data_IF_677028376678
#
_entry.id   IF_677028376678
#
_cell.length_a   1.000
_cell.length_b   1.000
_cell.length_c   1.000
_cell.angle_alpha   90.00
_cell.angle_beta   90.00
_cell.angle_gamma   90.00
#
_symmetry.space_group_name_H-M   'P 1'
#
loop_
_entity.id
_entity.type
_entity.pdbx_description
1 polymer ?
#
# COMPACT_ATOMS: atom_id res chain seq x y z
N UNK A 1 -13.51 -20.15 -0.85
CA UNK A 1 -13.51 -19.61 0.42
C UNK A 1 -13.67 -18.44 1.01
N UNK A 2 -14.51 -18.11 1.85
CA UNK A 2 -15.11 -17.13 2.31
C UNK A 2 -13.27 -15.84 3.30
N UNK A 3 -11.87 -16.42 3.34
CA UNK A 3 -10.82 -16.14 3.57
C UNK A 3 -10.36 -15.25 2.43
N UNK A 4 -10.43 -16.02 1.05
CA UNK A 4 -9.84 -15.38 -0.19
C UNK A 4 -10.88 -13.72 -0.55
N UNK A 5 -12.21 -14.47 -0.68
CA UNK A 5 -12.98 -13.12 -0.61
C UNK A 5 -12.22 -11.67 0.82
N UNK A 6 -12.42 -11.95 1.83
CA UNK A 6 -11.78 -11.19 2.72
C UNK A 6 -10.67 -10.18 2.45
N UNK A 7 -9.63 -11.30 2.03
CA UNK A 7 -8.32 -10.88 1.29
C UNK A 7 -8.63 -9.99 -0.01
N UNK A 8 -9.64 -10.20 -0.61
CA UNK A 8 -9.72 -9.15 -1.68
C UNK A 8 -10.39 -7.93 -1.70
N UNK A 9 -11.35 -8.08 -0.61
CA UNK A 9 -11.89 -6.90 -0.09
C UNK A 9 -10.85 -5.68 0.69
N UNK A 10 -9.84 -6.59 1.71
CA UNK A 10 -8.92 -5.35 1.57
C UNK A 10 -7.96 -5.07 1.10
N UNK A 11 -7.30 -5.52 -0.16
CA UNK A 11 -6.66 -5.34 -1.26
C UNK A 11 -7.19 -4.35 -1.86
N UNK A 12 -8.63 -4.55 -1.98
CA UNK A 12 -9.76 -3.59 -2.93
C UNK A 12 -9.60 -1.74 -1.87
N UNK A 13 -9.93 -2.10 -1.08
CA UNK A 13 -9.61 -0.60 0.36
C UNK A 13 -8.41 0.00 0.10
N UNK A 14 -6.80 -0.92 0.41
CA UNK A 14 -5.92 -0.62 0.28
C UNK A 14 -6.09 0.46 -1.44
N UNK A 15 -6.26 -0.55 -2.18
CA UNK A 15 -5.84 0.73 -3.75
C UNK A 15 -6.66 1.62 -3.23
N UNK A 16 -8.00 1.53 -3.09
CA UNK A 16 -8.24 3.17 -2.95
C UNK A 16 -7.78 4.47 -1.77
N UNK A 17 -7.13 3.22 -0.69
CA UNK A 17 -6.19 4.53 -0.12
C UNK A 17 -5.04 4.84 -0.37
N UNK A 18 -4.52 4.27 -1.46
CA UNK A 18 -3.40 4.50 -2.38
C UNK A 18 -3.98 6.18 -3.20
N UNK A 19 -4.76 5.74 -3.87
CA UNK A 19 -5.16 6.27 -4.38
C UNK A 19 -5.67 7.79 -3.96
N UNK A 20 -6.24 8.11 -2.64
CA UNK A 20 -6.57 9.42 -1.79
C UNK A 20 -5.42 9.76 -1.74
N UNK A 21 -4.22 9.17 -0.79
CA UNK A 21 -3.02 9.23 -0.44
C UNK A 21 -2.43 9.87 -1.43
N UNK A 22 -2.44 9.21 -3.04
CA UNK A 22 -1.96 10.07 -3.92
C UNK A 22 -2.16 11.44 -4.49
N UNK A 23 -3.70 11.35 -4.28
CA UNK A 23 -4.38 12.74 -4.57
C UNK A 23 -4.25 13.68 -3.54
N UNK A 24 -4.33 13.53 -2.25
CA UNK A 24 -4.13 14.65 -1.48
C UNK A 24 -3.75 14.59 0.18
N UNK A 25 -2.45 13.54 -0.07
CA UNK A 25 -1.82 13.12 1.08
C UNK A 25 -1.61 12.37 2.08
N UNK A 26 -1.49 11.56 2.43
CA UNK A 26 -1.55 10.46 4.14
C UNK A 26 -2.58 11.02 5.24
N UNK A 27 -2.32 13.00 5.31
CA UNK A 27 -3.00 13.15 6.40
C UNK A 27 -4.74 13.41 5.76
N UNK A 28 -4.85 13.48 4.23
CA UNK A 28 -6.23 13.49 3.83
C UNK A 28 -7.06 12.24 4.16
N UNK A 29 -6.24 10.56 4.29
CA UNK A 29 -7.23 9.69 4.24
C UNK A 29 -8.28 9.21 5.12
N UNK A 30 -9.15 9.06 4.56
CA UNK A 30 -10.65 8.69 5.06
C UNK A 30 -11.21 7.33 5.26
N UNK A 31 -11.12 6.46 6.05
CA UNK A 31 -11.90 5.35 5.67
C UNK A 31 -13.44 5.27 5.27
N UNK A 32 -14.10 6.62 5.85
CA UNK A 32 -15.39 6.66 5.50
C UNK A 32 -15.59 7.04 3.62
N UNK A 33 -14.88 7.55 3.47
CA UNK A 33 -14.91 8.09 1.70
C UNK A 33 -14.40 6.77 0.83
N UNK A 34 -13.53 5.89 1.40
CA UNK A 34 -13.51 4.68 0.97
C UNK A 34 -14.28 3.73 0.57
N UNK A 35 -15.25 3.97 2.02
CA UNK A 35 -16.12 2.65 2.08
C UNK A 35 -17.42 3.18 1.29
N UNK A 36 -17.81 4.70 1.15
CA UNK A 36 -18.51 5.14 0.44
C UNK A 36 -18.28 4.87 -1.10
N UNK A 37 -16.58 5.33 -1.66
CA UNK A 37 -16.63 4.83 -2.95
C UNK A 37 -16.94 3.14 -3.52
N UNK A 38 -16.38 2.40 -2.74
CA UNK A 38 -16.41 1.06 -3.02
C UNK A 38 -18.04 0.30 -1.98
N UNK A 39 -19.37 0.93 -2.29
CA UNK A 39 -20.53 0.48 -2.30
C UNK A 39 -20.68 -0.07 -0.09
N UNK A 40 -19.48 0.17 0.05
CA UNK A 40 -19.75 -0.53 1.72
C UNK A 40 -19.99 0.57 2.78
N UNK A 41 -20.62 0.08 4.11
CA UNK A 41 -21.14 0.99 5.21
C UNK A 41 -19.80 0.98 6.07
N UNK A 42 -19.76 2.68 6.23
CA UNK A 42 -18.84 2.87 7.25
C UNK A 42 -18.68 1.43 8.57
N UNK A 43 -19.40 1.02 9.25
CA UNK A 43 -19.18 -0.06 10.16
C UNK A 43 -18.94 -0.90 9.38
N UNK A 44 -19.15 -1.72 8.01
CA UNK A 44 -18.48 -2.88 7.43
C UNK A 44 -17.21 -2.56 7.18
N UNK A 45 -16.90 -1.33 7.21
CA UNK A 45 -15.27 -1.30 6.92
C UNK A 45 -14.26 -1.23 8.00
N UNK A 46 -15.05 -0.86 8.74
CA UNK A 46 -14.35 -0.94 10.42
C UNK A 46 -13.91 -2.32 10.61
N UNK A 47 -14.16 -3.75 9.90
CA UNK A 47 -14.71 -4.64 10.35
C UNK A 47 -12.87 -5.09 9.75
N UNK A 48 -12.42 -4.29 8.87
CA UNK A 48 -11.53 -4.87 8.01
C UNK A 48 -10.24 -4.01 8.66
N UNK A 49 -10.44 -2.31 9.17
CA UNK A 49 -9.63 -2.28 9.48
C UNK A 49 -10.18 -1.12 10.45
N UNK A 50 -9.66 -0.85 11.69
CA UNK A 50 -9.90 -0.73 12.74
C UNK A 50 -10.01 0.89 12.83
N UNK A 51 -8.80 1.56 12.44
CA UNK A 51 -8.90 3.06 12.33
C UNK A 51 -8.58 2.87 11.09
N UNK A 52 -8.15 4.38 10.81
CA UNK A 52 -6.85 4.88 9.77
C UNK A 52 -5.32 4.80 9.96
N UNK A 53 -5.16 4.48 11.14
CA UNK A 53 -3.63 4.29 11.16
C UNK A 53 -3.34 3.02 11.52
N UNK A 54 -4.37 2.13 11.68
CA UNK A 54 -4.28 0.71 11.07
C UNK A 54 -4.25 0.13 9.82
N UNK A 55 -4.80 1.38 9.18
CA UNK A 55 -4.93 1.01 7.36
C UNK A 55 -3.24 1.65 6.99
N UNK A 56 -3.00 2.61 7.37
CA UNK A 56 -1.63 3.22 6.87
C UNK A 56 -0.48 2.11 7.41
N UNK A 57 -1.03 1.61 8.61
CA UNK A 57 0.14 0.81 9.42
C UNK A 57 0.31 -0.55 8.13
N UNK A 58 -0.96 -1.21 7.56
CA UNK A 58 -0.52 -2.28 6.60
C UNK A 58 -0.09 -1.64 5.32
N UNK A 59 -0.48 -0.02 4.80
CA UNK A 59 0.21 -0.07 3.40
C UNK A 59 1.31 0.45 3.67
N UNK A 60 2.23 1.06 4.90
CA UNK A 60 3.48 0.98 4.96
C UNK A 60 4.41 -0.33 4.86
N UNK A 61 3.92 -1.51 5.22
CA UNK A 61 3.82 -3.00 5.31
C UNK A 61 4.49 -3.39 4.21
N UNK A 62 2.95 -3.50 3.19
CA UNK A 62 2.75 -3.27 1.74
C UNK A 62 4.23 -2.96 1.25
N UNK A 63 4.51 -1.42 1.93
CA UNK A 63 5.61 -0.78 0.45
C UNK A 63 6.96 -0.87 0.94
N UNK A 64 7.13 -1.59 2.11
CA UNK A 64 8.62 -2.01 2.67
C UNK A 64 8.69 -3.76 1.92
N UNK A 65 7.19 -4.52 2.32
CA UNK A 65 7.48 -5.97 1.36
C UNK A 65 7.53 -5.50 -0.37
N UNK A 66 7.10 -4.54 -0.97
CA UNK A 66 7.48 -4.45 -1.99
C UNK A 66 9.21 -3.68 -2.71
N UNK A 67 9.54 -3.11 -1.47
CA UNK A 67 10.93 -2.81 -2.00
C UNK A 67 11.97 -4.29 -1.55
N UNK A 68 11.61 -4.59 -0.86
CA UNK A 68 12.59 -5.58 -0.12
C UNK A 68 12.31 -6.64 -1.37
N UNK A 69 11.05 -7.38 -1.85
CA UNK A 69 10.71 -8.21 -3.01
C UNK A 69 11.81 -7.62 -4.51
N UNK A 70 11.71 -6.06 -4.51
CA UNK A 70 12.52 -5.47 -5.86
C UNK A 70 14.06 -6.05 -5.73
N UNK A 71 14.68 -5.69 -4.00
CA UNK A 71 15.70 -6.02 -4.29
C UNK A 71 16.55 -7.44 -3.98
N UNK A 72 15.32 -8.47 -3.17
CA UNK A 72 15.99 -9.65 -3.70
C UNK A 72 15.83 -10.21 -5.04
N UNK A 73 14.97 -9.60 -6.09
CA UNK A 73 14.63 -10.00 -7.52
C UNK A 73 15.84 -9.72 -7.94
N UNK A 74 16.69 -8.00 -7.59
CA UNK A 74 18.14 -7.85 -8.38
C UNK A 74 19.27 -8.87 -7.68
N UNK A 75 19.42 -9.09 -6.45
CA UNK A 75 20.21 -9.81 -5.76
C UNK A 75 20.73 -10.73 -6.01
N UNK A 76 19.34 -11.65 -6.36
CA UNK A 76 19.14 -12.87 -6.92
C UNK A 76 19.96 -13.13 -8.34
N UNK A 77 19.74 -11.84 -9.20
CA UNK A 77 20.45 -11.89 -10.53
C UNK A 77 22.10 -11.78 -10.30
N UNK A 78 22.41 -11.65 -9.29
CA UNK A 78 24.15 -10.90 -8.84
C UNK A 78 24.23 -10.01 -9.39
N UNK A 79 23.49 -8.84 -8.97
CA UNK A 79 23.71 -7.41 -8.92
C UNK A 79 24.57 -7.11 -7.99
N UNK A 80 25.50 -6.04 -8.49
CA UNK A 80 26.21 -5.22 -7.30
C UNK A 80 25.69 -4.09 -6.66
N UNK A 81 26.19 -3.88 -5.87
CA UNK A 81 25.49 -2.46 -4.98
C UNK A 81 25.10 -1.11 -5.56
N UNK A 82 26.09 -0.59 -6.84
CA UNK A 82 25.40 0.45 -7.36
C UNK A 82 24.01 -0.06 -8.37
N UNK A 83 23.97 -1.67 -8.75
CA UNK A 83 22.51 -1.75 -9.51
C UNK A 83 21.62 -1.94 -8.32
N UNK A 84 22.11 -2.42 -6.93
CA UNK A 84 20.51 -2.21 -6.03
C UNK A 84 20.18 -0.96 -6.04
N UNK A 85 20.92 0.17 -5.79
CA UNK A 85 20.90 1.73 -5.61
C UNK A 85 20.58 2.38 -7.12
N UNK A 86 20.81 1.87 -8.22
CA UNK A 86 19.45 1.55 -9.35
C UNK A 86 18.29 1.19 -8.86
N UNK A 87 17.95 0.06 -8.37
CA UNK A 87 16.69 -0.63 -8.37
C UNK A 87 15.99 0.48 -6.90
N UNK A 88 16.39 0.87 -6.16
CA UNK A 88 15.96 1.56 -4.98
C UNK A 88 15.25 3.11 -5.92
N UNK A 89 16.09 3.64 -6.74
CA UNK A 89 15.77 4.73 -7.85
C UNK A 89 14.71 4.52 -8.68
N UNK A 90 14.92 3.94 -8.99
CA UNK A 90 13.19 3.26 -9.75
C UNK A 90 12.25 2.79 -9.28
N UNK A 91 12.40 1.96 -7.86
CA UNK A 91 11.11 1.44 -6.88
C UNK A 91 10.91 3.26 -6.54
N UNK A 92 11.61 4.03 -6.40
CA UNK A 92 11.11 5.33 -5.76
C UNK A 92 10.61 6.49 -6.70
N UNK A 93 10.90 6.44 -7.69
CA UNK A 93 10.53 7.40 -9.11
C UNK A 93 8.87 6.48 -9.43
N UNK A 94 9.01 5.38 -9.30
CA UNK A 94 7.25 4.33 -9.88
C UNK A 94 6.48 4.67 -8.78
N UNK A 95 6.56 4.82 -7.70
CA UNK A 95 5.33 5.05 -7.29
C UNK A 95 5.88 6.08 -5.88
N UNK A 96 5.87 7.80 -5.88
CA UNK A 96 6.24 8.65 -5.23
C UNK A 96 5.56 8.49 -3.89
N UNK A 97 4.60 8.43 -3.85
CA UNK A 97 3.23 8.34 -3.01
C UNK A 97 3.58 7.32 -1.74
N UNK A 98 4.37 6.00 -2.22
CA UNK A 98 4.71 5.23 -1.39
C UNK A 98 6.25 5.19 -0.31
N UNK A 99 6.71 6.09 -1.42
CA UNK A 99 8.18 6.89 -0.89
C UNK A 99 7.79 7.95 0.19
N UNK A 100 7.01 8.69 0.04
CA UNK A 100 7.13 9.25 1.22
C UNK A 100 6.05 8.96 2.45
N UNK A 101 5.90 7.61 2.67
CA UNK A 101 5.01 7.14 3.73
C UNK A 101 6.47 6.42 4.27
N UNK A 102 7.83 6.32 4.10
CA UNK A 102 9.02 5.77 4.49
C UNK A 102 9.89 6.53 4.91
#
# INVERSE_FOLDING_TARGET
SRERYRAQVREEIKRHAWEQIATAGASALSLNAIAKRIGMSGPALYRYFASRDDLITDLIRDAYRSLADAFLARAAEGTDLPGLAGTLRAWALADPQRYFLV
#
